data_IF_513374333061
#
_entry.id   IF_513374333061
#
_cell.length_a   1.000
_cell.length_b   1.000
_cell.length_c   1.000
_cell.angle_alpha   90.00
_cell.angle_beta   90.00
_cell.angle_gamma   90.00
#
_symmetry.space_group_name_H-M   'P 1'
#
loop_
_entity.id
_entity.type
_entity.pdbx_description
1 polymer ?
#
# COMPACT_ATOMS: atom_id res chain seq x y z
N UNK A 1 -46.20 -26.77 3.23
CA UNK A 1 -44.67 -27.36 3.87
C UNK A 1 -44.58 -25.88 4.15
N UNK A 2 -43.90 -25.98 5.15
CA UNK A 2 -43.76 -24.87 6.06
C UNK A 2 -42.34 -24.49 5.95
N UNK A 3 -41.70 -23.10 5.46
CA UNK A 3 -40.15 -22.95 5.50
C UNK A 3 -40.06 -22.75 6.65
N UNK A 4 -39.33 -23.52 7.33
CA UNK A 4 -38.02 -23.04 8.16
C UNK A 4 -37.54 -22.20 8.43
N UNK A 5 -37.72 -20.62 9.29
CA UNK A 5 -36.93 -19.43 8.93
C UNK A 5 -35.47 -19.89 9.37
N UNK A 6 -34.57 -19.12 8.96
CA UNK A 6 -33.24 -19.00 9.65
C UNK A 6 -33.45 -17.85 10.16
N UNK A 7 -33.10 -17.25 11.93
CA UNK A 7 -33.47 -16.54 12.50
C UNK A 7 -31.87 -15.49 11.64
N UNK A 8 -32.52 -14.37 11.19
CA UNK A 8 -31.41 -13.31 11.22
C UNK A 8 -31.00 -12.57 12.18
N UNK A 9 -31.17 -13.09 13.60
CA UNK A 9 -31.95 -12.57 14.55
C UNK A 9 -30.64 -12.30 15.31
N UNK A 10 -29.18 -11.98 14.98
CA UNK A 10 -28.11 -11.17 15.74
C UNK A 10 -27.20 -9.80 14.87
N UNK A 11 -28.41 -9.55 14.11
CA UNK A 11 -27.64 -8.21 13.58
C UNK A 11 -28.00 -6.89 13.97
N UNK A 12 -27.71 -6.75 14.99
CA UNK A 12 -27.81 -4.78 16.05
C UNK A 12 -26.36 -4.24 15.61
N UNK A 13 -26.41 -3.45 14.69
CA UNK A 13 -25.28 -2.14 14.77
C UNK A 13 -25.78 -1.00 14.80
N UNK A 14 -24.80 -0.88 16.64
CA UNK A 14 -24.77 0.82 16.71
C UNK A 14 -23.72 1.76 15.84
N UNK A 15 -24.08 3.09 16.33
CA UNK A 15 -22.61 3.89 16.11
C UNK A 15 -23.34 5.21 17.06
N UNK A 16 -22.46 5.41 18.14
CA UNK A 16 -22.39 6.65 18.86
C UNK A 16 -22.40 7.47 17.98
N UNK A 17 -23.13 8.30 17.73
CA UNK A 17 -23.59 9.38 18.79
C UNK A 17 -25.06 9.88 18.55
N UNK A 18 -26.21 9.24 17.56
CA UNK A 18 -27.56 9.36 17.38
C UNK A 18 -27.97 7.96 16.94
N UNK A 19 -28.88 7.14 17.88
CA UNK A 19 -28.99 5.87 17.87
C UNK A 19 -29.96 5.96 16.15
N UNK A 20 -29.73 5.01 15.21
CA UNK A 20 -30.60 4.66 13.93
C UNK A 20 -30.49 2.92 14.04
N UNK A 21 -31.32 2.59 15.14
CA UNK A 21 -32.16 0.99 14.82
C UNK A 21 -32.61 0.73 13.79
N UNK A 22 -32.09 -0.03 12.83
CA UNK A 22 -32.55 -1.05 12.21
C UNK A 22 -32.37 -2.03 12.45
N UNK A 23 -33.60 -2.81 13.00
CA UNK A 23 -34.26 -4.01 13.40
C UNK A 23 -33.36 -5.07 12.36
N UNK A 24 -33.39 -6.04 12.79
CA UNK A 24 -33.10 -7.57 11.76
C UNK A 24 -34.59 -7.72 10.52
N UNK A 25 -35.54 -6.94 10.97
CA UNK A 25 -37.14 -6.98 10.45
C UNK A 25 -36.86 -6.11 9.65
N UNK A 26 -36.08 -4.78 9.80
CA UNK A 26 -35.79 -4.17 8.29
C UNK A 26 -35.34 -4.21 7.36
N UNK A 27 -34.04 -5.48 7.53
CA UNK A 27 -33.18 -5.96 6.56
C UNK A 27 -34.23 -6.82 5.97
N UNK A 28 -34.70 -7.30 6.33
CA UNK A 28 -35.70 -8.77 5.72
C UNK A 28 -36.74 -8.09 5.40
N UNK A 29 -37.59 -6.95 5.74
CA UNK A 29 -38.24 -6.63 5.00
C UNK A 29 -38.08 -5.89 3.75
N UNK A 30 -36.75 -5.44 3.36
CA UNK A 30 -35.58 -4.41 2.36
C UNK A 30 -35.61 -5.73 1.53
N UNK A 31 -34.99 -6.71 2.39
CA UNK A 31 -34.33 -7.98 1.42
C UNK A 31 -35.79 -8.93 0.56
N UNK A 32 -37.44 -9.11 1.11
CA UNK A 32 -38.21 -9.58 1.11
C UNK A 32 -39.25 -8.96 -0.25
N UNK A 33 -39.36 -7.23 0.14
CA UNK A 33 -40.20 -6.35 -0.48
C UNK A 33 -39.70 -4.99 -1.08
N UNK A 34 -38.75 -5.00 -1.49
CA UNK A 34 -37.73 -4.05 -2.02
C UNK A 34 -37.13 -3.86 -2.66
N UNK A 35 -35.71 -5.17 -2.33
CA UNK A 35 -34.25 -5.93 -3.10
C UNK A 35 -34.75 -5.68 -4.06
N UNK A 36 -33.72 -5.40 -5.10
CA UNK A 36 -34.06 -5.85 -7.00
C UNK A 36 -33.85 -7.73 -6.97
N UNK A 37 -34.63 -8.01 -7.80
CA UNK A 37 -34.91 -9.41 -8.10
C UNK A 37 -33.66 -10.00 -7.66
N UNK A 38 -32.79 -9.74 -8.78
CA UNK A 38 -31.38 -10.03 -8.64
C UNK A 38 -30.76 -10.21 -7.97
N UNK A 39 -30.54 -9.45 -6.97
CA UNK A 39 -29.87 -9.45 -5.23
C UNK A 39 -30.57 -10.12 -4.73
N UNK A 40 -31.80 -10.50 -4.91
CA UNK A 40 -32.65 -11.77 -3.63
C UNK A 40 -32.16 -12.77 -4.30
N UNK A 41 -32.15 -13.16 -5.56
CA UNK A 41 -31.34 -14.76 -6.13
C UNK A 41 -29.78 -14.83 -5.89
N UNK A 42 -28.84 -13.73 -5.56
CA UNK A 42 -27.54 -13.92 -5.41
C UNK A 42 -27.96 -14.61 -4.30
N UNK A 43 -28.24 -13.95 -3.53
CA UNK A 43 -28.61 -14.25 -1.90
C UNK A 43 -29.00 -15.35 -1.43
N UNK A 44 -30.32 -16.01 -2.22
CA UNK A 44 -30.54 -16.89 -2.02
C UNK A 44 -29.80 -18.17 -2.70
N UNK A 45 -28.97 -17.76 -3.63
CA UNK A 45 -27.97 -18.94 -4.11
C UNK A 45 -26.97 -18.97 -2.59
N UNK A 46 -26.46 -17.97 -2.03
CA UNK A 46 -25.55 -18.01 -0.97
C UNK A 46 -26.29 -18.69 0.85
N UNK A 47 -27.25 -18.42 1.00
CA UNK A 47 -28.28 -19.28 1.67
C UNK A 47 -28.81 -20.36 1.67
N UNK A 48 -28.80 -21.22 0.37
CA UNK A 48 -28.58 -22.08 0.18
C UNK A 48 -27.34 -23.30 0.06
N UNK A 49 -26.22 -22.34 0.27
CA UNK A 49 -25.07 -22.89 0.22
C UNK A 49 -24.23 -23.09 -1.12
N UNK A 50 -24.79 -22.77 -2.24
CA UNK A 50 -24.73 -22.41 -3.64
C UNK A 50 -23.77 -21.90 -3.87
N UNK A 51 -22.22 -21.95 -4.86
CA UNK A 51 -21.07 -20.93 -5.22
C UNK A 51 -21.83 -19.86 -5.78
N UNK A 52 -21.11 -18.65 -5.27
CA UNK A 52 -21.37 -17.53 -6.21
C UNK A 52 -20.40 -17.38 -7.32
N UNK A 53 -20.98 -16.98 -7.96
CA UNK A 53 -20.05 -17.02 -9.59
C UNK A 53 -19.44 -15.84 -9.65
N UNK A 54 -19.02 -15.04 -10.26
CA UNK A 54 -17.98 -14.08 -10.52
C UNK A 54 -19.09 -13.21 -10.89
N UNK A 55 -19.81 -13.36 -11.62
CA UNK A 55 -20.81 -12.98 -12.27
C UNK A 55 -22.20 -11.63 -11.10
N UNK A 56 -21.93 -12.88 -9.70
CA UNK A 56 -22.79 -12.71 -9.28
C UNK A 56 -21.96 -11.41 -7.79
N UNK A 57 -21.06 -11.94 -7.52
CA UNK A 57 -20.05 -10.98 -7.47
C UNK A 57 -19.80 -9.17 -7.41
N UNK A 58 -19.50 -9.43 -9.04
CA UNK A 58 -19.35 -8.13 -9.83
C UNK A 58 -20.72 -7.77 -9.92
N UNK A 59 -21.92 -8.17 -10.03
CA UNK A 59 -23.64 -7.39 -9.43
C UNK A 59 -23.73 -7.15 -8.15
N UNK A 60 -23.70 -7.82 -6.64
CA UNK A 60 -23.64 -6.75 -5.76
C UNK A 60 -22.38 -5.61 -5.23
N UNK A 61 -21.39 -5.97 -5.89
CA UNK A 61 -20.62 -4.87 -5.35
C UNK A 61 -20.48 -3.60 -6.54
N UNK A 62 -20.96 -3.90 -7.60
CA UNK A 62 -21.47 -2.49 -8.54
C UNK A 62 -22.44 -2.41 -8.28
N UNK A 63 -23.22 -2.96 -7.30
CA UNK A 63 -24.90 -2.25 -6.50
C UNK A 63 -24.38 -1.41 -5.91
N UNK A 64 -23.11 -1.88 -5.21
CA UNK A 64 -23.00 -1.10 -3.51
C UNK A 64 -22.09 0.12 -3.85
N UNK A 65 -21.55 0.27 -5.18
CA UNK A 65 -21.07 1.20 -5.76
C UNK A 65 -21.87 2.47 -6.69
N UNK A 66 -22.88 1.86 -7.44
CA UNK A 66 -24.00 2.33 -7.69
C UNK A 66 -24.60 3.73 -6.91
N UNK A 67 -24.93 3.38 -5.80
CA UNK A 67 -25.49 4.64 -5.18
C UNK A 67 -24.65 6.33 -5.73
N UNK A 68 -24.75 6.96 -5.93
CA UNK A 68 -24.35 8.57 -6.16
C UNK A 68 -24.77 8.90 -5.06
N UNK A 69 -24.10 9.82 -4.71
CA UNK A 69 -24.51 10.94 -3.20
C UNK A 69 -25.30 11.81 -4.38
N UNK A 70 -26.16 12.55 -3.65
CA UNK A 70 -27.43 13.59 -3.89
C UNK A 70 -26.03 15.01 -3.93
N UNK A 71 -25.92 15.61 -4.74
CA UNK A 71 -25.65 16.67 -5.23
C UNK A 71 -25.73 18.01 -4.15
N UNK A 72 -25.34 17.81 -3.21
CA UNK A 72 -25.10 18.97 -1.90
C UNK A 72 -23.15 19.54 -1.58
N UNK A 73 -23.48 21.00 -2.07
CA UNK A 73 -22.31 21.83 -2.29
C UNK A 73 -21.10 21.73 -1.29
N UNK A 74 -20.73 20.68 -0.72
CA UNK A 74 -19.59 20.59 -0.25
C UNK A 74 -18.09 19.64 -0.77
N UNK A 75 -17.35 20.23 -0.84
CA UNK A 75 -15.86 19.93 -1.53
C UNK A 75 -15.68 18.38 -1.88
N UNK A 76 -15.79 18.35 -3.51
CA UNK A 76 -15.32 16.62 -4.00
C UNK A 76 -14.51 16.07 -3.75
N UNK A 77 -13.83 16.40 -2.85
CA UNK A 77 -12.44 15.38 -2.68
C UNK A 77 -12.20 14.70 -1.38
N UNK A 78 -13.61 14.56 -0.62
CA UNK A 78 -13.43 13.22 0.97
C UNK A 78 -13.35 11.84 0.24
N UNK A 79 -12.96 10.84 0.61
CA UNK A 79 -13.41 9.59 0.63
C UNK A 79 -14.78 9.28 1.26
N UNK A 80 -15.14 10.19 2.38
CA UNK A 80 -16.07 9.59 2.97
C UNK A 80 -16.90 9.93 2.00
N UNK A 81 -17.53 10.53 0.82
CA UNK A 81 -18.31 10.89 0.14
C UNK A 81 -18.44 9.73 -0.88
N UNK A 82 -17.35 9.63 -1.52
CA UNK A 82 -16.88 8.12 -1.95
C UNK A 82 -17.62 6.70 -1.83
N UNK A 83 -17.40 6.75 -0.68
CA UNK A 83 -17.96 5.68 0.75
C UNK A 83 -19.36 6.07 0.94
N UNK A 84 -20.19 7.21 0.82
CA UNK A 84 -21.24 7.76 1.21
C UNK A 84 -21.35 7.63 2.92
N UNK A 85 -20.65 8.11 3.43
CA UNK A 85 -20.80 9.12 4.57
C UNK A 85 -21.17 10.53 4.43
N UNK A 86 -22.05 10.86 5.49
CA UNK A 86 -22.62 12.06 5.79
C UNK A 86 -22.71 12.44 6.71
N UNK A 87 -22.40 13.99 7.14
CA UNK A 87 -23.27 14.51 8.76
C UNK A 87 -23.63 15.74 8.08
N UNK A 88 -25.18 15.98 8.31
CA UNK A 88 -25.79 17.29 7.97
C UNK A 88 -26.26 17.57 9.00
N UNK A 89 -26.11 18.79 10.21
CA UNK A 89 -26.95 19.65 10.71
C UNK A 89 -28.24 18.79 12.12
N UNK A 90 -27.69 17.64 12.31
CA UNK A 90 -28.22 16.91 13.59
C UNK A 90 -29.57 16.44 13.33
N UNK A 91 -30.06 16.38 12.23
CA UNK A 91 -31.32 15.78 11.53
C UNK A 91 -31.58 15.04 10.82
N UNK A 92 -32.56 14.14 10.91
CA UNK A 92 -32.61 12.79 9.31
C UNK A 92 -34.03 12.66 8.93
N UNK A 93 -34.02 12.47 7.82
CA UNK A 93 -35.66 13.05 7.33
C UNK A 93 -35.67 11.23 6.19
N UNK A 94 -36.83 10.63 6.54
CA UNK A 94 -37.35 9.73 6.14
C UNK A 94 -37.21 8.89 4.97
N UNK A 95 -37.14 9.62 3.52
CA UNK A 95 -36.71 9.23 2.22
C UNK A 95 -35.41 9.02 1.86
N UNK A 96 -34.32 9.16 2.96
CA UNK A 96 -32.72 9.49 2.50
C UNK A 96 -32.73 7.83 2.96
N UNK A 97 -33.42 7.13 4.20
CA UNK A 97 -33.32 5.79 4.77
C UNK A 97 -32.92 4.71 3.68
N UNK A 98 -33.52 4.71 2.73
CA UNK A 98 -33.90 2.98 1.62
C UNK A 98 -32.61 2.99 0.77
N UNK A 99 -31.98 4.34 1.10
CA UNK A 99 -30.54 4.00 0.09
C UNK A 99 -29.60 3.90 1.07
N UNK A 100 -29.59 4.23 2.28
CA UNK A 100 -28.49 4.00 3.21
C UNK A 100 -28.83 2.31 3.48
N UNK A 101 -29.87 2.28 3.97
CA UNK A 101 -30.42 0.76 4.03
C UNK A 101 -30.12 -0.19 3.44
N UNK A 102 -30.54 0.36 2.19
CA UNK A 102 -30.07 -1.07 0.91
C UNK A 102 -28.42 -1.59 0.51
N UNK A 103 -27.62 -0.13 0.94
CA UNK A 103 -25.98 -0.28 0.89
C UNK A 103 -25.14 -0.89 2.18
N UNK A 104 -26.03 -0.33 3.36
CA UNK A 104 -25.77 -1.04 4.69
C UNK A 104 -26.34 -2.66 4.60
N UNK A 105 -26.82 -3.19 3.81
CA UNK A 105 -27.82 -4.26 3.84
C UNK A 105 -26.41 -5.23 2.85
N UNK A 106 -26.30 -4.36 1.67
CA UNK A 106 -25.31 -5.25 0.17
C UNK A 106 -23.62 -5.39 1.02
N UNK A 107 -23.55 -4.13 2.09
CA UNK A 107 -21.94 -4.23 2.68
C UNK A 107 -22.46 -5.34 3.60
N UNK A 108 -22.76 -5.80 4.53
CA UNK A 108 -23.32 -6.69 5.31
C UNK A 108 -23.15 -7.73 4.66
N UNK A 109 -24.04 -8.17 4.05
CA UNK A 109 -24.32 -9.58 2.68
C UNK A 109 -22.82 -9.91 2.31
N UNK A 110 -21.99 -8.61 1.72
CA UNK A 110 -20.75 -9.22 1.27
C UNK A 110 -19.96 -9.42 2.31
N UNK A 111 -19.69 -8.39 3.54
CA UNK A 111 -18.82 -8.96 4.55
C UNK A 111 -19.13 -11.04 5.47
N UNK A 112 -20.38 -10.70 4.96
CA UNK A 112 -21.44 -12.12 5.56
C UNK A 112 -20.60 -13.48 4.77
N UNK A 113 -20.87 -13.14 3.20
CA UNK A 113 -20.16 -13.94 2.03
C UNK A 113 -18.87 -14.08 2.39
N UNK A 114 -18.04 -13.45 2.99
CA UNK A 114 -16.99 -13.07 2.78
C UNK A 114 -16.31 -13.75 4.25
N UNK A 115 -17.18 -13.82 4.69
CA UNK A 115 -16.77 -14.31 6.72
C UNK A 115 -15.15 -15.62 6.67
N UNK A 116 -15.86 -16.52 6.41
CA UNK A 116 -14.95 -17.35 6.18
C UNK A 116 -13.53 -17.52 5.51
N UNK A 117 -13.14 -16.12 4.46
CA UNK A 117 -11.83 -16.18 4.23
C UNK A 117 -11.31 -14.76 4.53
N UNK A 118 -12.25 -13.82 4.95
CA UNK A 118 -11.82 -12.40 5.31
C UNK A 118 -11.55 -12.30 6.94
N UNK A 119 -12.27 -12.67 7.50
CA UNK A 119 -11.91 -13.28 9.17
C UNK A 119 -10.42 -13.77 9.54
N UNK A 120 -10.88 -14.96 8.99
CA UNK A 120 -9.15 -15.49 9.44
C UNK A 120 -7.97 -14.79 9.26
N UNK A 121 -7.97 -13.86 7.59
CA UNK A 121 -7.01 -12.91 6.94
C UNK A 121 -6.49 -11.83 8.39
N UNK A 122 -7.57 -11.09 8.61
CA UNK A 122 -7.21 -9.98 9.10
C UNK A 122 -7.16 -10.36 10.87
N UNK A 123 -7.62 -11.66 11.06
CA UNK A 123 -7.00 -11.89 12.83
C UNK A 123 -5.33 -13.13 12.30
N UNK A 124 -5.43 -12.84 11.17
CA UNK A 124 -3.70 -13.58 10.85
C UNK A 124 -3.10 -12.21 11.51
N UNK A 125 -3.53 -11.18 10.99
CA UNK A 125 -2.56 -9.96 10.81
C UNK A 125 -2.79 -8.61 12.76
N UNK A 126 -4.31 -8.82 12.93
CA UNK A 126 -4.47 -8.45 14.03
C UNK A 126 -5.58 -9.32 15.10
N UNK A 127 -4.96 -10.14 15.24
CA UNK A 127 -5.21 -11.04 16.31
C UNK A 127 -6.11 -10.49 17.60
N UNK A 128 -5.62 -9.15 17.93
CA UNK A 128 -6.28 -9.01 19.25
C UNK A 128 -7.60 -8.17 19.14
N UNK A 129 -7.83 -8.17 17.76
CA UNK A 129 -9.39 -7.71 17.00
C UNK A 129 -10.44 -8.97 17.35
N UNK A 130 -9.88 -10.12 17.70
CA UNK A 130 -10.82 -11.29 17.10
C UNK A 130 -12.17 -10.93 16.13
N UNK A 131 -11.66 -10.58 15.19
CA UNK A 131 -12.37 -9.73 14.19
C UNK A 131 -13.50 -10.62 13.95
N UNK A 132 -14.99 -10.25 13.79
CA UNK A 132 -16.00 -11.00 13.36
C UNK A 132 -16.92 -9.63 12.64
N UNK A 133 -17.41 -9.97 11.49
CA UNK A 133 -18.20 -9.44 10.79
C UNK A 133 -19.76 -8.72 11.19
N UNK A 134 -19.72 -10.08 12.71
CA UNK A 134 -21.19 -9.58 13.68
C UNK A 134 -20.66 -8.65 14.99
N UNK A 135 -19.06 -8.78 14.51
CA UNK A 135 -18.83 -7.69 16.24
C UNK A 135 -19.61 -6.29 16.73
N UNK A 136 -20.39 -6.65 17.12
CA UNK A 136 -20.87 -5.30 17.98
C UNK A 136 -21.17 -5.79 19.56
N UNK A 137 -21.06 -4.87 20.38
CA UNK A 137 -20.35 -3.11 20.02
C UNK A 137 -18.96 -3.13 19.46
N UNK A 138 -18.84 -2.35 18.75
CA UNK A 138 -17.41 -1.86 17.85
C UNK A 138 -17.05 -2.19 19.12
N UNK A 139 -14.91 -2.19 19.70
CA UNK A 139 -14.18 -1.95 20.49
C UNK A 139 -13.92 -0.37 20.36
N UNK A 140 -14.15 0.04 21.92
CA UNK A 140 -13.59 1.20 22.06
C UNK A 140 -12.18 2.10 22.13
N UNK A 141 -11.99 3.14 21.59
CA UNK A 141 -10.67 3.59 21.64
C UNK A 141 -9.84 3.37 20.35
N UNK A 142 -8.64 2.71 20.06
CA UNK A 142 -7.51 2.57 19.31
C UNK A 142 -8.36 1.63 18.51
N UNK A 143 -8.81 0.27 19.37
CA UNK A 143 -9.14 -0.54 18.33
C UNK A 143 -10.47 -0.41 17.39
N UNK A 144 -11.26 0.80 17.85
CA UNK A 144 -12.55 1.07 17.07
C UNK A 144 -11.98 2.22 15.43
N UNK A 145 -10.32 2.80 15.76
CA UNK A 145 -10.12 3.48 14.76
C UNK A 145 -8.89 2.24 13.66
N UNK A 146 -8.51 1.21 14.01
CA UNK A 146 -7.75 0.42 13.58
C UNK A 146 -8.85 -0.47 12.73
N UNK A 147 -9.93 -0.78 13.10
CA UNK A 147 -11.13 -1.24 12.64
C UNK A 147 -11.69 -0.85 11.62
N UNK A 148 -11.89 0.47 11.78
CA UNK A 148 -12.32 1.40 10.97
C UNK A 148 -11.31 1.42 9.59
N UNK A 149 -10.07 1.61 9.83
CA UNK A 149 -9.45 1.40 8.86
C UNK A 149 -9.03 0.08 7.99
N UNK A 150 -9.32 -0.80 8.71
CA UNK A 150 -9.24 -2.01 7.77
C UNK A 150 -10.47 -2.40 6.85
N UNK A 151 -11.80 -1.20 7.55
CA UNK A 151 -12.89 -1.75 6.70
C UNK A 151 -12.15 -0.89 5.40
N UNK A 152 -12.26 0.51 5.63
CA UNK A 152 -11.53 1.10 4.26
C UNK A 152 -11.05 0.63 3.42
N UNK A 153 -10.07 -0.37 3.74
CA UNK A 153 -9.31 -1.25 3.32
C UNK A 153 -10.09 -2.47 2.23
N UNK A 154 -11.20 -2.77 3.03
CA UNK A 154 -11.89 -4.06 2.22
C UNK A 154 -12.97 -2.88 0.75
N UNK A 155 -13.19 -2.06 1.77
CA UNK A 155 -14.17 -1.29 0.44
C UNK A 155 -13.04 -1.09 -0.48
N UNK A 156 -12.19 -0.35 -0.63
CA UNK A 156 -10.97 -0.11 -1.73
C UNK A 156 -10.43 -1.44 -2.54
N UNK A 157 -10.44 -3.13 -1.66
CA UNK A 157 -10.21 -4.03 -2.28
C UNK A 157 -11.91 -4.30 -3.42
N UNK A 158 -12.61 -3.85 -2.84
CA UNK A 158 -13.53 -3.87 -3.38
C UNK A 158 -14.12 -3.10 -4.83
N UNK A 159 -13.35 -1.90 -4.39
CA UNK A 159 -13.49 -0.80 -5.67
C UNK A 159 -12.56 -0.95 -6.52
N UNK A 160 -11.46 -1.67 -5.99
CA UNK A 160 -10.53 -1.85 -7.37
C UNK A 160 -10.55 -3.19 -8.38
N UNK A 161 -11.67 -4.03 -7.71
CA UNK A 161 -12.58 -4.92 -8.36
C UNK A 161 -13.38 -4.72 -9.62
N UNK A 162 -14.00 -3.43 -8.82
CA UNK A 162 -14.85 -3.37 -10.16
C UNK A 162 -14.34 -2.57 -10.91
N UNK A 163 -13.38 -1.74 -10.73
CA UNK A 163 -12.96 -1.17 -11.66
C UNK A 163 -11.67 -1.84 -12.73
N UNK A 164 -11.33 -2.74 -12.50
CA UNK A 164 -9.99 -4.28 -13.01
C UNK A 164 -10.96 -5.01 -14.10
N UNK A 165 -12.42 -5.68 -13.34
CA UNK A 165 -13.64 -6.21 -13.97
C UNK A 165 -14.25 -5.71 -15.32
N UNK A 166 -14.32 -4.02 -14.95
CA UNK A 166 -14.99 -3.11 -16.52
C UNK A 166 -13.81 -3.29 -17.20
N UNK A 167 -12.48 -3.09 -17.10
CA UNK A 167 -11.23 -2.77 -18.61
C UNK A 167 -10.83 -4.08 -18.40
N UNK A 168 -10.76 -5.29 -18.08
CA UNK A 168 -9.74 -6.34 -18.31
C UNK A 168 -10.18 -7.34 -17.52
N UNK A 169 -11.74 -7.78 -18.05
CA UNK A 169 -12.11 -8.92 -17.13
C UNK A 169 -11.25 -10.66 -17.29
N UNK A 170 -10.77 -10.57 -18.67
CA UNK A 170 -10.37 -11.95 -18.87
C UNK A 170 -8.63 -12.33 -18.00
N UNK A 171 -8.52 -10.87 -17.05
CA UNK A 171 -7.24 -11.13 -16.09
C UNK A 171 -7.52 -11.16 -14.83
N UNK A 172 -8.37 -11.84 -14.42
CA UNK A 172 -9.03 -11.62 -13.26
C UNK A 172 -9.14 -13.35 -13.28
N UNK A 173 -8.37 -13.73 -12.24
CA UNK A 173 -8.17 -15.04 -11.96
C UNK A 173 -9.78 -15.74 -10.82
N UNK A 174 -10.62 -15.20 -11.05
CA UNK A 174 -11.80 -15.19 -10.09
C UNK A 174 -11.80 -13.86 -8.98
N UNK A 175 -12.81 -13.85 -8.45
CA UNK A 175 -13.02 -12.46 -7.81
C UNK A 175 -12.43 -12.80 -6.42
N UNK A 176 -12.60 -13.88 -5.92
CA UNK A 176 -12.04 -14.31 -4.29
C UNK A 176 -10.60 -14.56 -4.40
N UNK A 177 -10.00 -15.05 -5.39
CA UNK A 177 -8.41 -14.98 -5.19
C UNK A 177 -8.00 -13.23 -5.80
N UNK A 178 -8.52 -12.51 -6.39
CA UNK A 178 -8.37 -11.16 -6.84
C UNK A 178 -8.26 -10.26 -5.60
N UNK A 179 -9.40 -10.68 -4.52
CA UNK A 179 -9.87 -9.88 -3.85
C UNK A 179 -9.14 -9.99 -2.38
N UNK A 180 -9.04 -11.25 -1.78
CA UNK A 180 -8.08 -11.80 -1.26
C UNK A 180 -6.55 -11.36 -0.92
N UNK A 181 -5.78 -11.19 -2.11
CA UNK A 181 -4.68 -10.46 -2.85
C UNK A 181 -4.91 -9.57 -2.14
N UNK A 182 -5.68 -8.73 -3.06
CA UNK A 182 -5.49 -6.88 -2.81
C UNK A 182 -5.80 -6.64 -1.51
N UNK A 183 -6.58 -7.36 -0.40
CA UNK A 183 -7.33 -7.40 0.82
C UNK A 183 -5.92 -7.93 1.76
N UNK A 184 -5.55 -8.75 1.14
CA UNK A 184 -3.93 -9.19 2.20
C UNK A 184 -2.61 -8.13 2.11
N UNK A 185 -2.15 -7.28 0.98
CA UNK A 185 -1.41 -6.38 0.58
C UNK A 185 -1.71 -5.01 2.04
N UNK A 186 -3.23 -4.87 1.64
CA UNK A 186 -3.53 -3.69 2.72
C UNK A 186 -3.58 -3.84 3.32
N UNK A 187 -3.99 -5.26 4.31
CA UNK A 187 -4.05 -5.62 5.75
C UNK A 187 -2.71 -5.57 6.33
N UNK A 188 -1.58 -6.17 5.30
CA UNK A 188 -0.08 -6.10 5.50
C UNK A 188 0.53 -4.88 5.82
N UNK A 189 0.35 -3.69 4.90
CA UNK A 189 0.30 -1.77 5.16
C UNK A 189 -0.14 -1.69 6.29
N UNK A 190 -1.59 -1.55 6.91
CA UNK A 190 -1.97 -1.45 7.89
C UNK A 190 -1.08 -1.85 8.76
N UNK A 191 -0.61 -3.02 9.18
CA UNK A 191 -0.35 -3.64 10.08
C UNK A 191 0.81 -2.68 10.33
N UNK A 192 1.56 -2.90 9.79
CA UNK A 192 3.20 -1.87 9.55
C UNK A 192 2.66 -0.83 10.26
N UNK A 193 1.78 -0.06 9.71
CA UNK A 193 1.63 1.36 9.94
C UNK A 193 0.93 1.28 11.65
N UNK A 194 0.31 0.63 12.19
CA UNK A 194 0.03 0.44 13.73
C UNK A 194 1.27 -0.44 14.41
N UNK A 195 1.73 -0.99 14.19
CA UNK A 195 2.84 -1.30 14.94
C UNK A 195 3.87 0.22 15.23
N UNK A 196 3.79 0.95 14.32
CA UNK A 196 4.56 2.63 14.63
C UNK A 196 4.02 3.42 14.94
N UNK A 197 2.80 3.63 14.52
CA UNK A 197 1.95 4.93 14.80
C UNK A 197 0.74 4.65 15.81
N UNK A 198 0.18 3.48 15.84
CA UNK A 198 -0.62 3.65 17.01
C UNK A 198 -2.00 3.98 16.56
N UNK A 199 -1.92 5.34 17.68
CA UNK A 199 -3.16 6.17 17.78
C UNK A 199 -3.58 7.08 16.29
N UNK A 200 -2.69 6.90 14.97
CA UNK A 200 -2.59 7.90 14.50
C UNK A 200 -2.66 7.11 13.11
N UNK A 201 -2.91 6.02 13.27
CA UNK A 201 -3.63 5.30 12.17
C UNK A 201 -4.37 5.74 11.13
N UNK A 202 -4.00 6.25 9.68
CA UNK A 202 -4.85 6.34 8.56
C UNK A 202 -4.47 5.59 7.18
N UNK A 203 -5.66 4.99 6.53
CA UNK A 203 -5.21 3.95 5.48
C UNK A 203 -4.96 5.50 4.20
N UNK A 204 -4.01 4.63 3.63
CA UNK A 204 -3.35 5.74 2.78
C UNK A 204 -3.60 4.53 1.75
N UNK A 205 -4.43 5.32 0.57
CA UNK A 205 -4.85 4.36 -0.36
C UNK A 205 -3.68 4.35 -1.68
N UNK A 206 -2.28 3.92 -1.43
CA UNK A 206 -1.01 3.95 -2.00
C UNK A 206 -1.46 3.18 -3.50
N UNK A 207 -2.53 1.77 -3.05
CA UNK A 207 -2.81 1.24 -4.12
C UNK A 207 -3.51 0.92 -5.14
N UNK A 208 -4.24 2.30 -4.95
CA UNK A 208 -5.27 2.69 -5.85
C UNK A 208 -5.14 3.89 -7.24
N UNK A 209 -5.65 3.33 -8.34
CA UNK A 209 -5.16 4.38 -9.43
C UNK A 209 -6.13 5.92 -9.72
N UNK A 210 -6.80 6.30 -8.64
CA UNK A 210 -7.97 7.01 -8.92
C UNK A 210 -7.13 8.34 -7.98
N UNK A 211 -6.74 7.92 -6.60
CA UNK A 211 -6.54 8.81 -5.56
C UNK A 211 -4.71 9.34 -5.91
N UNK A 212 -4.70 9.96 -6.78
CA UNK A 212 -3.36 10.38 -7.03
C UNK A 212 -2.59 11.51 -6.93
N UNK A 213 -3.71 12.28 -6.37
CA UNK A 213 -3.59 14.31 -5.79
C UNK A 213 -3.85 13.79 -4.03
N UNK A 214 -2.26 13.89 -3.53
CA UNK A 214 -2.44 13.86 -2.22
C UNK A 214 -1.99 15.49 -1.99
N UNK A 215 -2.68 15.91 -0.55
CA UNK A 215 -2.25 16.68 -0.17
C UNK A 215 -0.67 17.09 0.62
N UNK A 216 -0.36 18.27 0.38
CA UNK A 216 1.34 18.46 0.93
C UNK A 216 1.41 17.65 2.23
N UNK A 217 0.68 17.65 2.75
CA UNK A 217 0.45 16.93 4.31
C UNK A 217 0.42 15.86 4.25
N UNK A 218 -0.12 15.29 3.08
CA UNK A 218 -0.83 13.46 3.45
C UNK A 218 0.69 13.05 2.55
N UNK A 219 1.76 13.65 1.61
CA UNK A 219 2.57 12.99 1.11
C UNK A 219 3.47 13.51 1.87
N UNK A 220 4.03 13.91 2.65
CA UNK A 220 4.47 14.30 4.53
C UNK A 220 4.23 13.15 4.92
N UNK A 221 3.39 12.31 5.02
CA UNK A 221 2.88 11.47 6.20
C UNK A 221 3.37 9.94 5.46
N UNK A 222 2.62 10.25 4.29
CA UNK A 222 3.63 9.12 3.13
C UNK A 222 4.69 8.82 2.90
N UNK A 223 5.30 9.49 2.76
CA UNK A 223 6.80 9.86 2.72
C UNK A 223 7.50 9.65 4.02
N UNK A 224 7.04 9.51 5.19
CA UNK A 224 7.28 9.27 6.28
C UNK A 224 7.54 7.90 6.62
N UNK A 225 5.64 7.48 7.08
CA UNK A 225 5.19 6.35 6.90
C UNK A 225 5.84 5.30 6.04
N UNK A 226 6.51 5.20 4.74
CA UNK A 226 7.02 4.69 4.01
C UNK A 226 8.60 4.48 3.88
N UNK A 227 8.79 5.50 4.56
CA UNK A 227 10.39 5.56 4.59
C UNK A 227 10.28 4.66 5.83
N UNK A 228 10.02 4.43 6.88
CA UNK A 228 10.03 3.73 8.19
C UNK A 228 10.08 2.47 7.77
N UNK A 229 8.93 1.92 7.27
CA UNK A 229 9.03 0.21 6.73
C UNK A 229 9.81 0.45 6.17
N UNK A 230 10.63 0.61 5.26
CA UNK A 230 11.94 0.23 3.88
C UNK A 230 12.96 0.75 5.09
N UNK A 231 13.50 1.46 5.93
CA UNK A 231 14.63 1.50 6.38
C UNK A 231 14.80 0.63 7.31
N UNK A 232 13.42 -0.36 8.10
CA UNK A 232 13.59 -1.84 8.88
C UNK A 232 13.81 -2.87 8.89
N UNK A 233 14.86 -3.12 8.89
CA UNK A 233 15.03 -5.04 8.72
C UNK A 233 14.34 -5.31 8.78
N UNK A 234 13.76 -5.69 9.95
CA UNK A 234 12.58 -6.48 10.52
C UNK A 234 11.15 -6.66 9.66
N UNK A 235 11.20 -5.66 8.53
CA UNK A 235 9.74 -5.86 7.80
C UNK A 235 10.27 -6.84 6.61
N UNK A 236 9.18 -7.41 6.47
CA UNK A 236 8.81 -8.60 5.05
C UNK A 236 9.25 -7.77 4.04
N UNK A 237 10.69 -9.14 3.55
CA UNK A 237 11.15 -8.42 2.06
C UNK A 237 9.75 -8.39 0.97
N UNK A 238 8.72 -9.35 1.02
CA UNK A 238 7.42 -9.38 0.50
C UNK A 238 6.74 -8.00 0.44
N UNK A 239 6.46 -7.03 1.75
CA UNK A 239 5.55 -6.10 1.73
C UNK A 239 6.47 -5.03 1.34
N UNK A 240 7.98 -4.84 1.19
CA UNK A 240 8.82 -3.44 0.36
C UNK A 240 8.36 -3.95 -1.15
N UNK A 241 8.62 -5.11 -1.36
CA UNK A 241 8.10 -5.42 -3.32
C UNK A 241 6.73 -4.53 -3.32
N UNK A 242 5.96 -5.59 -2.45
CA UNK A 242 3.90 -4.52 -3.16
C UNK A 242 4.33 -3.51 -2.88
N UNK A 243 5.01 -2.44 -1.86
CA UNK A 243 4.69 -0.93 -1.89
C UNK A 243 5.81 -0.39 -3.20
N UNK A 244 6.62 -1.23 -3.36
CA UNK A 244 7.49 -0.65 -4.54
C UNK A 244 6.74 -0.82 -5.79
N UNK A 245 6.15 -2.29 -5.72
CA UNK A 245 5.46 -2.07 -6.95
C UNK A 245 4.69 -0.90 -7.37
N UNK A 246 3.59 -0.59 -6.31
CA UNK A 246 2.27 0.28 -6.28
C UNK A 246 3.18 1.54 -6.26
N UNK A 247 4.10 1.89 -5.81
CA UNK A 247 4.34 3.32 -6.22
C UNK A 247 5.32 3.40 -7.63
N UNK A 248 6.08 2.39 -8.08
CA UNK A 248 6.22 2.43 -9.26
C UNK A 248 4.78 2.08 -10.31
N UNK A 249 3.93 1.39 -10.06
CA UNK A 249 2.49 1.92 -10.93
C UNK A 249 2.39 3.09 -10.78
N UNK A 250 1.93 3.72 -9.82
CA UNK A 250 1.57 4.91 -9.82
C UNK A 250 2.30 6.00 -10.60
N UNK A 251 3.71 6.17 -10.35
CA UNK A 251 4.45 6.74 -11.46
C UNK A 251 4.57 6.47 -12.98
N UNK A 252 4.23 5.45 -12.81
CA UNK A 252 3.70 5.09 -14.60
C UNK A 252 2.82 5.63 -14.98
N UNK A 253 1.29 5.73 -14.23
CA UNK A 253 -0.22 6.61 -14.17
C UNK A 253 0.01 8.13 -14.66
N UNK A 254 0.83 8.38 -13.89
CA UNK A 254 1.37 9.93 -13.90
C UNK A 254 1.76 10.33 -15.21
N UNK A 255 2.74 9.93 -15.58
CA UNK A 255 4.11 10.06 -16.79
C UNK A 255 2.75 9.68 -17.87
N UNK A 256 2.03 8.37 -17.79
CA UNK A 256 0.73 8.36 -18.93
C UNK A 256 0.08 9.46 -19.19
N UNK A 257 -0.73 10.23 -18.05
CA UNK A 257 -1.44 11.36 -18.05
C UNK A 257 -0.69 12.57 -18.13
N UNK A 258 0.84 12.45 -17.78
CA UNK A 258 1.31 13.85 -17.75
C UNK A 258 0.94 14.56 -16.76
N UNK A 259 0.64 14.43 -15.66
CA UNK A 259 0.65 14.49 -14.19
C UNK A 259 1.67 14.90 -13.23
N UNK A 260 1.68 15.69 -12.70
CA UNK A 260 3.24 16.38 -11.80
C UNK A 260 2.75 15.02 -10.59
N UNK A 261 3.72 14.42 -10.62
CA UNK A 261 4.21 13.18 -9.32
C UNK A 261 5.20 13.73 -7.68
N UNK A 262 4.05 14.70 -7.28
CA UNK A 262 5.09 14.75 -6.05
C UNK A 262 5.52 13.97 -4.93
N UNK A 263 5.14 12.45 -5.47
CA UNK A 263 5.90 11.43 -4.01
C UNK A 263 6.83 10.86 -5.25
N UNK A 264 7.56 11.91 -5.94
CA UNK A 264 9.04 10.93 -7.12
C UNK A 264 10.19 11.04 -5.88
N UNK A 265 10.71 11.73 -5.04
CA UNK A 265 11.76 11.72 -4.36
C UNK A 265 11.19 10.15 -3.59
N UNK A 266 9.88 10.21 -2.87
CA UNK A 266 9.75 8.97 -2.31
C UNK A 266 10.32 7.65 -3.06
N UNK A 267 9.46 7.46 -4.47
CA UNK A 267 9.05 6.25 -5.19
C UNK A 267 11.23 6.26 -5.28
N UNK A 268 11.86 7.01 -6.21
CA UNK A 268 13.27 7.33 -6.06
C UNK A 268 13.78 6.36 -4.82
N UNK A 269 13.65 6.95 -3.75
CA UNK A 269 14.48 6.67 -2.28
C UNK A 269 14.19 5.11 -2.50
N UNK A 270 12.63 4.80 -2.23
CA UNK A 270 12.16 2.97 -2.18
C UNK A 270 12.79 1.74 -3.17
N UNK A 271 12.46 2.72 -4.05
CA UNK A 271 13.76 1.74 -6.10
C UNK A 271 15.02 1.48 -5.36
N UNK A 272 15.33 2.80 -5.17
CA UNK A 272 17.02 2.83 -5.07
C UNK A 272 17.61 1.99 -3.99
N UNK A 273 16.57 2.03 -2.59
CA UNK A 273 17.55 1.55 -1.63
C UNK A 273 16.99 0.02 -1.80
N UNK A 274 15.58 -0.78 -2.51
CA UNK A 274 15.75 -1.79 -2.66
C UNK A 274 16.47 -2.59 -4.20
N UNK A 275 16.96 -1.91 -4.73
CA UNK A 275 17.98 -2.15 -5.59
C UNK A 275 19.44 -2.23 -5.13
N UNK A 276 19.45 -1.31 -4.47
CA UNK A 276 21.01 -1.45 -3.60
C UNK A 276 21.20 -2.70 -2.99
N UNK A 277 19.95 -3.03 -2.05
CA UNK A 277 19.72 -4.23 -1.14
C UNK A 277 20.34 -5.50 -2.12
N UNK A 278 19.36 -5.33 -3.32
CA UNK A 278 19.90 -6.72 -3.88
C UNK A 278 20.66 -6.67 -4.68
N UNK A 279 21.84 -5.64 -5.17
CA UNK A 279 22.87 -5.67 -5.48
C UNK A 279 24.21 -6.12 -4.19
N UNK A 280 23.60 -5.81 -3.18
CA UNK A 280 24.47 -6.22 -1.96
C UNK A 280 24.30 -7.76 -1.91
N UNK A 281 23.15 -8.29 -1.90
CA UNK A 281 23.06 -9.57 -2.22
C UNK A 281 23.49 -10.68 -3.35
N UNK A 282 23.57 -10.00 -4.07
CA UNK A 282 23.52 -10.64 -5.76
C UNK A 282 25.49 -10.34 -5.64
N UNK A 283 26.23 -9.46 -5.00
CA UNK A 283 27.21 -9.03 -5.05
C UNK A 283 28.11 -10.03 -4.43
N UNK A 284 27.70 -10.70 -3.15
CA UNK A 284 27.50 -11.31 -1.81
C UNK A 284 27.94 -13.08 -2.81
N UNK A 285 26.90 -13.04 -3.21
CA UNK A 285 26.49 -14.51 -4.73
C UNK A 285 27.73 -14.74 -5.29
N UNK A 286 27.81 -13.45 -6.01
CA UNK A 286 28.76 -13.47 -7.36
C UNK A 286 30.51 -13.91 -6.27
N UNK A 287 30.67 -13.57 -5.32
CA UNK A 287 32.18 -13.51 -4.67
C UNK A 287 31.67 -15.22 -4.25
N UNK A 288 30.78 -15.67 -3.39
CA UNK A 288 31.13 -17.16 -3.17
C UNK A 288 31.09 -17.77 -4.50
N UNK A 289 30.37 -17.73 -5.58
CA UNK A 289 31.16 -18.81 -6.73
C UNK A 289 31.65 -18.28 -7.38
N UNK A 290 33.10 -16.99 -7.15
CA UNK A 290 34.24 -16.79 -7.69
C UNK A 290 33.96 -15.75 -9.10
N UNK A 291 33.12 -15.16 -9.21
CA UNK A 291 32.91 -14.35 -9.97
C UNK A 291 33.17 -12.92 -9.22
N UNK A 292 34.73 -12.24 -9.16
CA UNK A 292 35.21 -11.47 -8.53
C UNK A 292 34.85 -10.36 -9.31
N UNK A 293 34.82 -10.06 -10.74
CA UNK A 293 34.65 -8.96 -11.37
C UNK A 293 33.60 -9.02 -11.04
N UNK A 294 32.15 -9.72 -10.99
CA UNK A 294 30.71 -9.11 -10.89
C UNK A 294 30.50 -8.70 -9.68
N UNK A 295 31.57 -9.53 -8.43
CA UNK A 295 31.35 -8.85 -7.12
C UNK A 295 31.46 -7.38 -7.09
N UNK A 296 32.73 -7.19 -8.02
CA UNK A 296 32.89 -5.21 -7.63
C UNK A 296 32.03 -4.72 -8.25
N UNK A 297 31.49 -5.45 -9.29
CA UNK A 297 30.50 -4.33 -10.50
C UNK A 297 29.51 -4.19 -9.94
N UNK A 298 28.74 -4.74 -9.10
CA UNK A 298 27.65 -5.29 -8.08
C UNK A 298 27.47 -4.46 -6.74
N UNK A 299 29.03 -4.13 -6.16
CA UNK A 299 29.30 -3.44 -5.32
C UNK A 299 29.16 -2.11 -5.75
N UNK A 300 29.95 -1.79 -6.47
CA UNK A 300 29.78 -0.33 -6.98
C UNK A 300 27.82 0.40 -7.41
N UNK A 301 27.40 -0.31 -8.26
CA UNK A 301 25.79 -0.11 -8.39
C UNK A 301 25.18 -0.23 -7.16
N UNK A 302 25.55 -0.98 -5.96
CA UNK A 302 25.02 -0.81 -4.68
C UNK A 302 25.08 0.42 -4.19
N UNK A 303 26.52 0.66 -3.94
CA UNK A 303 26.98 2.55 -3.76
C UNK A 303 25.88 3.60 -4.47
N UNK A 304 26.29 3.40 -5.95
CA UNK A 304 25.77 4.10 -6.64
C UNK A 304 23.75 4.53 -6.13
N UNK A 305 23.04 3.02 -6.27
CA UNK A 305 21.75 3.34 -5.96
C UNK A 305 21.45 3.70 -4.78
N UNK A 306 22.29 3.38 -3.04
CA UNK A 306 22.05 4.18 -2.23
C UNK A 306 22.66 5.52 -1.80
N UNK A 307 23.31 6.26 -2.73
CA UNK A 307 23.58 7.67 -2.42
C UNK A 307 22.64 8.40 -3.05
N UNK A 308 22.17 7.92 -4.17
CA UNK A 308 20.71 8.39 -4.82
C UNK A 308 19.39 8.18 -3.71
N UNK A 309 19.34 7.02 -3.37
CA UNK A 309 18.22 7.06 -2.35
C UNK A 309 18.63 8.16 -1.27
N UNK A 310 19.85 8.58 -0.89
CA UNK A 310 20.23 9.35 0.34
C UNK A 310 19.42 11.00 -0.17
N UNK A 311 20.32 11.24 -1.95
CA UNK A 311 20.34 12.43 -2.27
C UNK A 311 18.74 12.46 -2.28
N UNK A 312 18.21 11.61 -2.53
CA UNK A 312 16.47 12.00 -2.82
C UNK A 312 15.57 12.34 -1.75
N UNK A 313 16.15 11.96 -0.46
CA UNK A 313 15.64 12.01 0.87
C UNK A 313 16.13 13.74 1.16
N UNK A 314 17.17 14.34 0.72
CA UNK A 314 16.99 15.66 0.86
C UNK A 314 17.01 16.47 -0.30
N UNK A 315 16.28 16.18 -1.69
CA UNK A 315 15.45 17.04 -2.78
C UNK A 315 16.74 17.07 -3.46
N UNK A 316 17.39 16.55 -3.80
CA UNK A 316 18.84 17.12 -4.49
C UNK A 316 18.91 15.52 -5.30
N UNK A 317 17.88 15.76 -6.33
CA UNK A 317 17.62 14.30 -7.27
C UNK A 317 17.14 14.81 -8.64
N UNK A 318 17.26 14.70 -9.86
CA UNK A 318 16.78 15.35 -10.94
C UNK A 318 15.40 15.02 -11.57
N UNK A 319 14.52 15.52 -11.79
CA UNK A 319 13.22 14.93 -12.09
C UNK A 319 12.86 13.56 -13.37
N UNK A 320 12.23 12.70 -13.43
CA UNK A 320 12.38 11.95 -14.34
C UNK A 320 12.23 12.69 -15.87
N UNK A 321 12.65 12.43 -17.01
CA UNK A 321 12.49 12.88 -18.60
C UNK A 321 11.67 11.68 -19.05
N UNK A 322 10.74 12.70 -19.42
CA UNK A 322 9.91 11.90 -20.68
C UNK A 322 9.31 10.49 -19.73
N UNK A 323 8.57 9.83 -21.20
CA UNK A 323 8.23 8.83 -20.66
C UNK A 323 8.60 7.31 -19.79
N UNK A 324 9.70 7.54 -19.58
CA UNK A 324 10.55 6.52 -18.55
C UNK A 324 11.21 7.42 -17.38
N UNK A 325 10.95 5.59 -16.13
CA UNK A 325 11.52 5.87 -14.84
C UNK A 325 13.23 6.02 -14.59
N UNK A 326 13.62 6.48 -15.62
CA UNK A 326 15.31 6.62 -15.73
C UNK A 326 15.69 7.66 -14.92
N UNK A 327 17.29 7.31 -14.24
CA UNK A 327 17.77 8.72 -13.62
C UNK A 327 17.93 9.39 -15.07
N UNK A 328 18.82 10.67 -14.65
CA UNK A 328 19.20 11.60 -15.53
C UNK A 328 20.12 12.21 -14.82
N UNK A 329 20.89 11.59 -13.41
CA UNK A 329 22.10 11.66 -13.44
C UNK A 329 23.21 10.97 -13.86
N UNK A 330 24.08 11.65 -13.73
CA UNK A 330 25.19 11.23 -14.57
C UNK A 330 26.14 10.02 -13.16
N UNK A 331 26.93 9.12 -13.23
CA UNK A 331 27.68 8.67 -12.17
C UNK A 331 28.49 10.00 -11.93
N UNK A 332 29.36 10.80 -12.54
CA UNK A 332 30.30 11.95 -12.05
C UNK A 332 29.08 12.89 -11.11
N UNK A 333 28.28 13.32 -11.92
CA UNK A 333 27.28 14.01 -11.32
C UNK A 333 27.06 13.73 -9.69
N UNK A 334 26.55 12.36 -9.43
CA UNK A 334 26.22 11.09 -8.13
C UNK A 334 27.94 11.41 -7.20
N UNK A 335 28.55 11.75 -7.55
CA UNK A 335 29.99 11.13 -6.94
C UNK A 335 30.44 12.83 -6.65
N UNK A 336 30.16 13.91 -7.59
CA UNK A 336 30.14 15.22 -6.91
C UNK A 336 29.07 15.46 -6.05
N UNK A 337 27.89 15.14 -5.81
CA UNK A 337 26.47 15.29 -4.62
C UNK A 337 26.84 14.45 -3.95
N UNK A 338 27.84 14.04 -3.68
CA UNK A 338 28.16 13.00 -2.50
C UNK A 338 28.96 14.63 -1.82
N UNK A 339 30.24 14.35 -2.36
CA UNK A 339 31.01 15.27 -1.83
C UNK A 339 29.98 16.59 -0.89
N UNK A 340 29.37 17.29 -2.16
CA UNK A 340 28.75 18.45 -2.03
C UNK A 340 27.83 18.35 -0.55
N UNK A 341 26.56 17.46 -1.45
CA UNK A 341 25.61 18.03 -0.68
C UNK A 341 25.50 16.89 0.80
N UNK A 342 26.16 15.74 0.76
CA UNK A 342 25.98 14.72 1.99
C UNK A 342 26.82 14.97 2.73
N UNK A 343 28.44 15.13 2.26
CA UNK A 343 29.60 15.77 2.94
C UNK A 343 29.77 17.02 3.87
N UNK A 344 29.68 17.67 3.14
CA UNK A 344 30.10 19.09 3.05
C UNK A 344 29.44 19.91 3.44
N UNK A 345 28.41 19.72 2.98
CA UNK A 345 26.80 20.89 3.59
C UNK A 345 26.39 20.48 4.68
N UNK A 346 25.95 19.00 4.49
CA UNK A 346 25.14 18.27 5.73
C UNK A 346 25.63 17.53 6.76
N UNK A 347 26.96 17.25 6.35
CA UNK A 347 27.95 16.47 7.08
C UNK A 347 26.71 14.75 7.69
N UNK A 348 25.97 14.28 6.84
CA UNK A 348 25.52 12.89 6.68
C UNK A 348 26.38 11.26 6.73
N UNK A 349 27.33 11.79 6.00
CA UNK A 349 28.40 11.01 5.66
C UNK A 349 29.66 11.12 5.68
N UNK A 350 30.81 10.60 6.52
CA UNK A 350 31.58 10.36 7.16
C UNK A 350 32.73 10.87 5.33
N UNK A 351 33.76 11.67 5.58
CA UNK A 351 34.32 12.07 4.45
C UNK A 351 35.38 10.64 3.79
N UNK A 352 35.49 9.40 4.76
CA UNK A 352 35.83 7.98 4.33
C UNK A 352 35.16 7.39 3.46
N UNK A 353 33.79 7.62 3.29
CA UNK A 353 32.61 6.92 2.54
C UNK A 353 32.99 7.80 1.05
N UNK A 354 33.44 9.00 0.64
CA UNK A 354 33.87 9.47 -0.79
C UNK A 354 34.98 8.70 -0.97
N UNK A 355 36.22 8.57 -0.40
CA UNK A 355 37.33 7.74 -0.46
C UNK A 355 37.08 6.09 -1.20
N UNK A 356 35.95 5.93 -0.06
CA UNK A 356 35.66 4.25 -0.20
C UNK A 356 34.59 4.07 -1.49
N UNK A 357 33.97 5.14 -1.61
CA UNK A 357 33.40 5.33 -3.21
C UNK A 357 34.33 4.83 -4.32
N UNK A 358 34.85 5.89 -4.41
CA UNK A 358 36.15 5.91 -5.66
C UNK A 358 37.03 5.21 -5.61
N UNK A 359 37.67 4.41 -4.49
CA UNK A 359 38.00 3.11 -4.86
C UNK A 359 37.17 1.99 -5.08
N UNK A 360 35.83 1.81 -4.82
CA UNK A 360 34.79 0.69 -5.61
C UNK A 360 34.65 1.39 -6.90
N UNK A 361 34.48 2.04 -7.12
CA UNK A 361 34.22 2.74 -8.69
C UNK A 361 35.74 2.58 -9.43
N UNK A 362 36.85 2.71 -9.03
CA UNK A 362 38.13 2.69 -9.59
C UNK A 362 38.21 0.92 -9.63
N UNK A 363 38.11 0.47 -8.66
CA UNK A 363 38.27 -1.31 -9.34
C UNK A 363 37.17 -1.69 -9.93
N UNK A 364 35.36 -1.43 -10.26
CA UNK A 364 34.57 -1.17 -11.03
C UNK A 364 35.15 -1.61 -12.19
N UNK A 365 35.58 -0.11 -12.54
CA UNK A 365 36.45 0.10 -14.09
C UNK A 365 37.33 -0.66 -14.16
N UNK A 366 38.18 -1.44 -13.47
CA UNK A 366 38.82 -2.39 -13.88
C UNK A 366 38.69 -3.77 -13.86
N UNK A 367 37.84 -4.43 -13.34
CA UNK A 367 36.97 -5.56 -13.41
C UNK A 367 36.16 -5.40 -14.54
N UNK A 368 35.55 -4.13 -15.25
CA UNK A 368 34.56 -4.04 -16.54
C UNK A 368 35.28 -4.07 -17.53
N UNK A 369 36.61 -3.70 -17.81
CA UNK A 369 37.51 -3.31 -18.90
C UNK A 369 39.05 -3.25 -19.23
N UNK A 370 39.44 -3.79 -17.41
CA UNK A 370 40.61 -4.45 -17.81
C UNK A 370 41.02 -5.57 -18.27
N UNK A 371 42.38 -6.44 -18.51
CA UNK A 371 42.32 -7.90 -18.92
C UNK A 371 42.79 -8.46 -17.74
N UNK A 372 43.57 -7.25 -16.74
CA UNK A 372 43.80 -8.50 -15.06
C UNK A 372 42.39 -8.53 -14.50
N UNK A 373 42.29 -10.00 -13.93
CA UNK A 373 41.02 -9.99 -13.23
C UNK A 373 41.14 -10.03 -11.92
N UNK A 374 40.68 -9.62 -11.15
CA UNK A 374 39.99 -9.20 -9.79
C UNK A 374 40.22 -10.22 -8.79
N UNK A 375 41.24 -10.15 -7.69
CA UNK A 375 41.30 -11.45 -7.00
C UNK A 375 40.35 -11.35 -5.73
N UNK A 376 40.36 -12.70 -5.10
CA UNK A 376 39.25 -12.95 -4.06
C UNK A 376 39.18 -11.65 -3.01
N UNK A 377 40.32 -11.40 -2.69
CA UNK A 377 40.82 -10.26 -1.39
C UNK A 377 40.12 -8.98 -2.11
N UNK A 378 40.58 -8.64 -3.38
CA UNK A 378 40.03 -7.45 -3.62
C UNK A 378 38.28 -7.21 -3.42
N UNK A 379 38.30 -8.08 -4.38
CA UNK A 379 36.15 -8.24 -4.24
C UNK A 379 35.68 -8.22 -3.01
N UNK A 380 36.31 -8.77 -2.01
CA UNK A 380 35.63 -8.97 -0.85
C UNK A 380 35.78 -7.30 0.24
N UNK A 381 37.34 -7.09 0.06
CA UNK A 381 37.46 -5.58 0.43
C UNK A 381 36.30 -4.61 0.30
N UNK A 382 36.00 -5.17 -1.34
CA UNK A 382 35.00 -3.82 -2.16
C UNK A 382 33.51 -4.19 -1.79
N UNK A 383 33.11 -5.29 -1.36
CA UNK A 383 32.05 -5.50 -0.66
C UNK A 383 31.84 -5.36 0.91
N UNK A 384 32.95 -5.58 1.95
CA UNK A 384 33.18 -4.64 3.20
C UNK A 384 32.75 -3.19 2.97
N UNK A 385 33.38 -2.33 2.21
CA UNK A 385 33.41 -0.99 1.79
C UNK A 385 31.46 -0.19 1.36
N UNK A 386 31.08 -1.59 0.35
CA UNK A 386 29.72 -1.16 -0.24
C UNK A 386 29.18 -1.38 0.66
N UNK A 387 29.29 -2.73 1.59
CA UNK A 387 28.02 -3.08 2.76
C UNK A 387 28.41 -1.51 4.03
N UNK A 388 29.32 -1.16 4.24
CA UNK A 388 29.37 -0.26 5.31
C UNK A 388 28.97 1.58 4.45
N UNK A 389 28.67 1.88 3.80
CA UNK A 389 28.50 2.58 3.13
C UNK A 389 27.19 2.47 2.71
N UNK A 390 26.27 1.19 2.57
CA UNK A 390 24.89 0.95 2.25
C UNK A 390 24.27 1.48 4.07
N UNK A 391 25.11 0.94 5.15
CA UNK A 391 24.35 0.97 6.16
C UNK A 391 24.60 2.44 7.10
N UNK A 392 25.42 3.52 6.21
CA UNK A 392 26.02 4.57 6.71
C UNK A 392 24.76 5.63 5.93
N UNK A 393 24.56 4.80 4.81
CA UNK A 393 23.26 5.76 3.86
C UNK A 393 21.94 5.24 5.20
N UNK A 394 21.74 4.38 5.17
CA UNK A 394 20.83 4.14 5.94
C UNK A 394 20.45 4.60 7.56
N UNK A 395 21.38 4.77 8.08
CA UNK A 395 21.60 5.75 9.12
C UNK A 395 21.33 6.83 8.61
N UNK A 396 21.86 7.56 8.35
CA UNK A 396 21.83 9.19 7.61
C UNK A 396 19.96 9.37 7.22
N UNK A 397 19.69 8.60 6.10
CA UNK A 397 18.27 8.35 5.97
C UNK A 397 17.57 8.18 7.22
N UNK A 398 17.39 7.47 8.42
CA UNK A 398 17.12 7.41 9.72
C UNK A 398 16.87 8.76 10.73
N UNK A 399 18.49 9.19 10.30
CA UNK A 399 18.53 10.48 11.43
C UNK A 399 17.53 11.98 10.42
N UNK A 400 17.63 11.84 9.29
CA UNK A 400 16.44 13.05 8.44
C UNK A 400 14.86 12.67 8.71
N UNK A 401 15.21 11.36 8.95
CA UNK A 401 13.18 11.10 9.05
C UNK A 401 13.05 11.02 10.59
N UNK A 402 13.28 11.63 11.26
CA UNK A 402 13.55 12.33 13.05
C UNK A 402 13.28 10.89 13.46
N UNK A 403 13.60 9.60 13.70
CA UNK A 403 14.06 8.64 14.32
C UNK A 403 15.25 8.74 15.44
N UNK A 404 14.66 9.30 16.31
CA UNK A 404 15.54 8.95 17.09
C UNK A 404 15.05 7.55 18.36
#
# INVERSE_FOLDING_TARGET
MTRQFWPISNCIISVEDKQLNYPVDVFQAYYYKAAPKYIVGIIDKWIKGKDLTEKDYYLLIKKLFSFKPRKNTLSANSIENLCGVYWANGWMIIEEKKYEIEKLFIRYCLGKILDEHTCPLINKYFPQLNFNWELYPLPEGEERKLLLQIKIAFMFSLYNYINYYESKPDRIGGFLNYFLHEMEKRLVFINQIWLKHGESIEYIPIFEDDFRHFSLEQEQFISNVISNIFINESTSSQLNKIIEEALIQQAKMAIEKQEPLNLQPLIIKVVSLQKSKEFLQTALLCYEHGYYNSTVNRCYYAMLRCARALLSTIGHVKPWKGKSLRSMESHEEIIEMIELKLIKERNLLPESSLQDFKKVLFWRMLADYAEEEVKSTQAFNMYKKASKFYKDCLNAIAKIGGIN
#
